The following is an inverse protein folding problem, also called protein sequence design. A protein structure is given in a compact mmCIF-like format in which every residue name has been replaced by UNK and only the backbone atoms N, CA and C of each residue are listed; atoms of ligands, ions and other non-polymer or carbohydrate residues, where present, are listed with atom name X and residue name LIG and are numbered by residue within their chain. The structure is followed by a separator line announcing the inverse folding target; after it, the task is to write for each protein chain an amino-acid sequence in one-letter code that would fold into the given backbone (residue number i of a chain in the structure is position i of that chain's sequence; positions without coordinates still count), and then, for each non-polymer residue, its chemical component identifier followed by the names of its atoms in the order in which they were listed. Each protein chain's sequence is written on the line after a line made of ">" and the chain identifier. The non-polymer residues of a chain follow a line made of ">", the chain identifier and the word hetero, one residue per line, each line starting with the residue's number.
data_IF_399868736100
#
_entry.id   IF_399868736100
#
_cell.length_a   1.000
_cell.length_b   1.000
_cell.length_c   1.000
_cell.angle_alpha   90.00
_cell.angle_beta   90.00
_cell.angle_gamma   90.00
#
_symmetry.space_group_name_H-M   'P 1'
#
loop_
_entity.id
_entity.type
_entity.pdbx_description
1 polymer ?
#
# COMPACT_ATOMS: atom_id res chain seq x y z
N UNK A 1 -46.60 -37.63 4.68
CA UNK A 1 -46.01 -37.30 5.98
C UNK A 1 -45.01 -37.76 6.69
N UNK A 2 -45.21 -39.02 6.74
CA UNK A 2 -44.01 -40.17 6.83
C UNK A 2 -42.78 -40.02 6.47
N UNK A 3 -42.51 -39.91 5.26
CA UNK A 3 -41.39 -39.81 4.27
C UNK A 3 -40.86 -38.06 5.42
N UNK A 4 -41.71 -37.45 4.56
CA UNK A 4 -40.69 -36.01 5.12
C UNK A 4 -40.28 -35.99 6.65
N UNK A 5 -40.77 -36.34 7.15
CA UNK A 5 -40.48 -36.83 8.89
C UNK A 5 -39.28 -37.24 9.01
N UNK A 6 -39.46 -38.48 8.44
CA UNK A 6 -37.88 -39.24 8.44
C UNK A 6 -36.66 -38.48 7.44
N UNK A 7 -37.23 -38.03 6.41
CA UNK A 7 -36.32 -36.69 5.66
C UNK A 7 -35.58 -36.23 6.87
N UNK A 8 -36.78 -34.94 7.28
CA UNK A 8 -35.96 -34.19 8.09
C UNK A 8 -35.09 -34.42 9.21
N UNK A 9 -35.54 -35.87 10.22
CA UNK A 9 -34.75 -36.69 11.37
C UNK A 9 -33.63 -37.09 10.78
N UNK A 10 -33.21 -37.52 9.39
CA UNK A 10 -32.17 -38.01 9.40
C UNK A 10 -31.41 -36.81 8.82
N UNK A 11 -31.63 -35.73 8.19
CA UNK A 11 -30.69 -34.56 7.80
C UNK A 11 -30.45 -33.87 9.00
N UNK A 12 -31.29 -33.24 9.56
CA UNK A 12 -31.59 -33.27 11.29
C UNK A 12 -29.78 -33.65 12.39
N UNK A 13 -29.98 -35.43 11.76
CA UNK A 13 -29.36 -35.80 12.98
C UNK A 13 -27.54 -35.83 12.06
N UNK A 14 -27.47 -36.08 11.06
CA UNK A 14 -26.34 -35.85 9.69
C UNK A 14 -25.31 -34.60 10.15
N UNK A 15 -26.60 -33.35 10.34
CA UNK A 15 -25.82 -31.79 10.95
C UNK A 15 -25.77 -31.66 12.27
N UNK A 16 -26.24 -32.33 12.70
CA UNK A 16 -26.05 -31.82 14.22
C UNK A 16 -24.61 -33.14 14.55
N UNK A 17 -24.70 -33.93 14.20
CA UNK A 17 -23.27 -34.91 14.33
C UNK A 17 -21.82 -34.41 13.82
N UNK A 18 -22.37 -33.37 12.37
CA UNK A 18 -20.92 -32.92 11.41
C UNK A 18 -20.74 -32.10 12.40
N UNK A 19 -21.91 -30.73 13.07
CA UNK A 19 -21.32 -30.06 14.16
C UNK A 19 -20.87 -30.32 15.01
N UNK A 20 -20.82 -31.76 15.86
CA UNK A 20 -20.49 -32.17 16.88
C UNK A 20 -18.88 -32.24 16.80
N UNK A 21 -18.79 -33.04 15.66
CA UNK A 21 -17.34 -33.45 15.14
C UNK A 21 -16.23 -32.23 14.65
N UNK A 22 -17.40 -31.12 14.23
CA UNK A 22 -16.62 -29.87 14.07
C UNK A 22 -16.13 -29.22 15.38
N UNK A 23 -17.23 -29.39 16.40
CA UNK A 23 -16.73 -28.56 17.53
C UNK A 23 -15.69 -29.15 18.05
N UNK A 24 -15.82 -30.60 18.49
CA UNK A 24 -14.42 -31.24 19.05
C UNK A 24 -13.07 -31.46 18.40
N UNK A 25 -13.15 -31.20 16.63
CA UNK A 25 -12.34 -31.09 16.11
C UNK A 25 -11.66 -29.65 16.65
N UNK A 26 -12.24 -28.54 16.52
CA UNK A 26 -12.00 -27.26 17.13
C UNK A 26 -11.60 -27.47 18.35
N UNK A 27 -12.32 -27.71 19.68
CA UNK A 27 -11.46 -27.58 20.63
C UNK A 27 -9.82 -28.79 21.08
N UNK A 28 -10.24 -29.82 20.03
CA UNK A 28 -8.72 -30.51 20.77
C UNK A 28 -7.61 -29.86 19.68
N UNK A 29 -7.93 -29.60 18.34
CA UNK A 29 -6.91 -29.82 17.29
C UNK A 29 -7.04 -28.22 16.64
N UNK A 30 -7.64 -27.39 16.61
CA UNK A 30 -7.66 -26.73 16.55
C UNK A 30 -7.14 -25.42 17.89
N UNK A 31 -7.33 -25.60 18.95
CA UNK A 31 -7.26 -24.70 20.06
C UNK A 31 -5.91 -25.11 20.50
N UNK A 32 -4.82 -23.92 20.18
CA UNK A 32 -3.65 -24.13 20.21
C UNK A 32 -3.56 -23.17 21.95
N UNK A 33 -4.37 -23.19 22.81
CA UNK A 33 -3.88 -22.00 24.04
C UNK A 33 -3.47 -20.86 23.37
N UNK A 34 -3.12 -20.46 25.10
CA UNK A 34 -2.16 -19.27 24.76
C UNK A 34 -1.02 -19.46 24.25
N UNK A 35 -0.14 -18.47 23.66
CA UNK A 35 0.95 -18.43 23.32
C UNK A 35 1.50 -17.31 23.74
N UNK A 36 3.20 -17.67 24.26
CA UNK A 36 3.92 -16.24 24.58
C UNK A 36 4.47 -15.95 23.23
N UNK A 37 4.11 -14.74 22.27
CA UNK A 37 4.99 -14.05 21.49
C UNK A 37 5.67 -12.87 22.24
N UNK A 38 7.26 -12.94 21.94
CA UNK A 38 8.26 -12.35 22.19
C UNK A 38 8.68 -10.94 21.23
N UNK A 39 9.23 -9.97 21.33
CA UNK A 39 9.54 -9.06 20.42
C UNK A 39 10.58 -8.81 20.53
N UNK A 40 11.53 -8.55 20.36
CA UNK A 40 13.27 -7.94 20.16
C UNK A 40 13.71 -8.45 21.88
N UNK A 41 13.48 -9.44 21.84
CA UNK A 41 13.64 -10.00 23.47
C UNK A 41 13.45 -9.45 24.61
N UNK A 42 12.17 -8.25 24.30
CA UNK A 42 12.02 -7.31 25.30
C UNK A 42 10.88 -7.32 26.16
N UNK A 43 9.73 -7.49 24.98
CA UNK A 43 8.29 -7.30 25.21
C UNK A 43 7.94 -8.54 25.07
N UNK A 44 7.34 -9.17 26.30
CA UNK A 44 6.32 -10.38 25.99
C UNK A 44 4.77 -10.32 26.50
N UNK A 45 4.36 -10.88 25.09
CA UNK A 45 2.61 -10.46 25.19
C UNK A 45 2.21 -12.48 25.34
N UNK A 46 1.07 -12.24 25.78
CA UNK A 46 0.52 -13.76 25.99
C UNK A 46 -0.99 -13.64 24.93
N UNK A 47 -0.91 -14.21 24.20
CA UNK A 47 -1.72 -13.72 23.00
C UNK A 47 -1.90 -15.53 22.24
N UNK A 48 -3.67 -15.18 21.99
CA UNK A 48 -4.71 -16.71 21.60
C UNK A 48 -3.59 -17.43 20.28
N UNK A 49 -3.52 -18.56 20.34
CA UNK A 49 -2.81 -19.83 19.27
C UNK A 49 -3.88 -19.41 18.34
N UNK A 50 -3.30 -20.20 16.83
CA UNK A 50 -4.16 -20.43 15.82
C UNK A 50 -4.05 -19.17 14.64
N UNK A 51 -3.85 -17.92 15.07
CA UNK A 51 -4.08 -17.20 14.34
C UNK A 51 -3.32 -16.36 13.77
N UNK A 52 -2.75 -15.49 12.61
CA UNK A 52 -1.63 -15.53 12.08
C UNK A 52 -0.83 -14.30 12.75
N UNK A 53 0.65 -14.60 12.53
CA UNK A 53 1.23 -13.58 12.93
C UNK A 53 0.94 -11.66 12.51
N UNK A 54 0.38 -11.82 11.86
CA UNK A 54 0.07 -10.21 11.40
C UNK A 54 -1.23 -9.86 11.96
N UNK A 55 -1.88 -10.67 12.18
CA UNK A 55 -3.22 -10.59 13.25
C UNK A 55 -3.10 -10.43 14.31
N UNK A 56 -2.35 -10.93 14.96
CA UNK A 56 -1.79 -11.48 16.51
C UNK A 56 -0.84 -10.07 16.79
N UNK A 57 -0.31 -9.48 15.92
CA UNK A 57 0.73 -8.33 16.04
C UNK A 57 -0.52 -7.17 16.18
N UNK A 58 -1.67 -6.84 14.90
CA UNK A 58 -2.06 -5.78 15.08
C UNK A 58 -3.35 -5.75 16.27
N UNK A 59 -3.48 -6.56 16.47
CA UNK A 59 -4.58 -6.76 18.16
C UNK A 59 -4.03 -6.30 19.29
N UNK A 60 -2.81 -6.56 18.96
CA UNK A 60 -1.75 -6.02 20.22
C UNK A 60 -1.43 -4.43 19.54
N UNK A 61 -1.97 -3.76 18.65
CA UNK A 61 -1.74 -2.41 18.58
C UNK A 61 -0.14 -2.62 17.80
N UNK A 62 0.58 -3.38 17.12
CA UNK A 62 1.73 -3.41 16.76
C UNK A 62 1.28 -3.97 15.13
N UNK A 63 1.68 -2.44 14.49
CA UNK A 63 1.66 -2.54 13.36
C UNK A 63 2.82 -3.12 11.80
N UNK A 64 2.72 -4.20 11.49
CA UNK A 64 3.42 -4.42 10.74
C UNK A 64 2.81 -4.24 9.18
N UNK A 65 3.80 -3.95 8.17
CA UNK A 65 3.42 -3.20 7.01
C UNK A 65 2.41 -4.30 5.93
N UNK A 66 1.33 -4.32 5.17
CA UNK A 66 0.83 -5.43 4.50
C UNK A 66 -0.10 -4.63 3.45
N UNK A 67 0.38 -4.26 2.18
CA UNK A 67 -0.43 -3.89 1.41
C UNK A 67 -1.47 -5.05 0.97
N UNK A 68 -1.23 -6.07 0.82
CA UNK A 68 -2.16 -7.15 -0.10
C UNK A 68 -3.61 -7.13 1.58
N UNK A 69 -3.22 -7.07 2.75
CA UNK A 69 -4.04 -6.89 4.01
C UNK A 69 -4.09 -8.85 4.22
N UNK A 70 -2.82 -9.54 3.72
CA UNK A 70 -2.46 -11.00 4.58
C UNK A 70 -3.09 -11.60 3.46
N UNK A 71 -3.09 -11.44 2.68
CA UNK A 71 -3.45 -12.57 1.68
C UNK A 71 -2.06 -13.17 1.07
N UNK A 72 -0.54 -12.86 1.44
CA UNK A 72 0.43 -13.17 1.05
C UNK A 72 0.95 -13.20 -0.28
N UNK A 73 0.82 -12.10 -1.13
CA UNK A 73 1.00 -11.33 -2.22
C UNK A 73 2.47 -10.47 -2.53
N UNK A 74 2.62 -9.52 -1.59
CA UNK A 74 2.61 -8.05 -1.87
C UNK A 74 4.57 -8.13 -0.90
N UNK A 75 4.62 -9.49 -0.23
CA UNK A 75 6.30 -9.39 0.67
C UNK A 75 6.11 -8.68 1.62
N UNK A 76 5.60 -7.53 1.96
CA UNK A 76 5.78 -6.06 2.57
C UNK A 76 5.95 -6.85 4.26
N UNK A 77 5.17 -7.73 4.65
CA UNK A 77 4.91 -8.15 6.47
C UNK A 77 6.29 -9.27 6.83
N UNK A 78 6.85 -8.97 6.31
CA UNK A 78 8.54 -9.73 6.91
C UNK A 78 8.65 -9.42 8.33
N UNK A 79 9.14 -10.23 8.45
CA UNK A 79 9.63 -10.34 10.35
C UNK A 79 10.43 -11.64 10.35
N UNK A 80 11.75 -11.59 10.83
CA UNK A 80 12.14 -12.03 11.38
C UNK A 80 12.29 -13.26 12.68
N UNK A 81 12.08 -14.19 12.25
CA UNK A 81 11.36 -15.34 13.13
C UNK A 81 12.77 -16.04 13.87
N UNK A 82 13.38 -15.63 15.37
CA UNK A 82 14.56 -16.34 15.74
C UNK A 82 14.00 -17.74 16.84
N UNK A 83 13.01 -17.72 16.94
CA UNK A 83 12.39 -19.03 17.67
C UNK A 83 11.28 -19.29 17.38
N UNK A 84 10.83 -21.08 16.74
CA UNK A 84 9.12 -21.29 16.92
C UNK A 84 8.73 -20.70 15.53
N UNK A 85 7.50 -20.26 15.09
CA UNK A 85 7.03 -20.13 13.27
C UNK A 85 6.58 -21.36 12.67
N UNK A 86 7.33 -22.69 12.92
CA UNK A 86 7.67 -23.72 11.99
C UNK A 86 8.72 -22.99 10.70
N UNK A 87 8.26 -24.27 9.67
CA UNK A 87 9.09 -24.35 8.41
C UNK A 87 8.31 -23.05 7.95
N UNK A 88 9.47 -22.46 6.87
CA UNK A 88 8.77 -21.32 5.86
C UNK A 88 7.60 -22.55 4.64
N UNK A 89 7.01 -21.80 4.45
CA UNK A 89 5.82 -22.42 4.03
C UNK A 89 6.44 -22.09 2.29
N UNK A 90 5.15 -22.55 1.11
CA UNK A 90 5.61 -22.77 -0.25
C UNK A 90 5.20 -21.46 -0.78
N UNK A 91 3.78 -20.37 0.44
CA UNK A 91 3.28 -19.63 -0.14
C UNK A 91 4.54 -18.29 0.26
N UNK A 92 5.64 -18.65 1.10
CA UNK A 92 6.29 -17.27 1.61
C UNK A 92 7.89 -17.59 0.79
N UNK A 93 7.90 -18.55 -0.06
CA UNK A 93 9.52 -19.06 -0.83
C UNK A 93 9.39 -17.93 -2.18
N UNK A 94 8.67 -17.66 -2.79
CA UNK A 94 8.64 -16.46 -3.81
C UNK A 94 8.53 -15.28 -3.77
N UNK A 95 8.39 -14.89 -2.43
CA UNK A 95 8.64 -13.74 -1.84
C UNK A 95 10.05 -13.21 -1.32
N UNK A 96 10.50 -14.24 -0.84
CA UNK A 96 11.56 -14.14 0.13
C UNK A 96 13.11 -14.41 -0.63
N UNK A 97 14.35 -13.40 -0.60
CA UNK A 97 15.38 -13.71 -1.11
C UNK A 97 16.25 -14.99 -0.76
N UNK A 98 17.48 -15.21 -1.01
CA UNK A 98 18.21 -16.09 -0.61
C UNK A 98 18.75 -15.47 1.33
N UNK A 99 19.34 -14.33 1.00
CA UNK A 99 19.58 -13.77 2.12
C UNK A 99 18.72 -13.78 3.52
N UNK A 100 17.52 -13.22 3.22
CA UNK A 100 16.28 -13.03 3.74
C UNK A 100 15.82 -14.91 4.60
N UNK A 101 15.51 -15.50 3.61
CA UNK A 101 15.68 -17.10 4.09
C UNK A 101 16.77 -17.46 4.57
N UNK A 102 18.35 -16.95 4.89
CA UNK A 102 19.03 -17.40 5.61
C UNK A 102 19.00 -16.76 7.38
N UNK A 103 18.83 -15.70 7.01
CA UNK A 103 18.04 -15.34 8.51
C UNK A 103 17.05 -15.37 9.07
N UNK A 104 15.93 -16.73 8.51
CA UNK A 104 14.45 -16.79 9.05
C UNK A 104 13.33 -15.83 9.00
N UNK A 105 13.80 -15.54 8.02
CA UNK A 105 12.54 -14.43 7.61
C UNK A 105 11.20 -14.76 7.30
N UNK A 106 10.43 -14.60 7.91
CA UNK A 106 8.90 -15.20 7.50
C UNK A 106 8.01 -13.74 7.32
N UNK A 107 6.91 -14.09 6.03
CA UNK A 107 5.77 -13.74 6.18
C UNK A 107 4.68 -13.58 7.13
N UNK A 108 4.71 -12.61 8.29
CA UNK A 108 3.78 -12.19 9.51
C UNK A 108 2.17 -12.93 8.86
N UNK A 109 2.08 -12.32 8.21
CA UNK A 109 0.67 -13.21 7.59
C UNK A 109 0.44 -14.51 7.39
N UNK A 110 1.37 -15.03 6.96
CA UNK A 110 1.33 -16.74 6.57
C UNK A 110 1.36 -17.46 7.54
N UNK A 111 2.51 -17.26 8.87
CA UNK A 111 2.76 -17.59 9.98
C UNK A 111 1.84 -17.78 10.99
N UNK A 112 1.52 -18.93 11.32
CA UNK A 112 0.31 -18.91 12.60
C UNK A 112 1.03 -19.24 13.29
N UNK A 113 0.07 -18.71 14.60
CA UNK A 113 1.19 -18.82 15.71
C UNK A 113 0.72 -20.46 16.77
N UNK A 114 1.20 -21.42 16.58
CA UNK A 114 0.83 -23.05 17.01
C UNK A 114 1.87 -23.39 18.29
N UNK A 115 2.73 -22.40 18.97
CA UNK A 115 3.74 -22.27 19.54
C UNK A 115 3.86 -21.26 20.16
N UNK A 116 5.24 -21.10 21.47
CA UNK A 116 5.69 -19.99 21.13
C UNK A 116 6.62 -19.50 20.70
N UNK A 117 6.46 -18.11 20.10
CA UNK A 117 7.24 -17.21 19.03
C UNK A 117 8.04 -16.41 19.62
N UNK A 118 9.14 -16.04 19.25
CA UNK A 118 10.30 -15.03 19.35
C UNK A 118 10.66 -14.66 17.61
N UNK A 119 9.88 -12.93 17.80
CA UNK A 119 10.32 -12.38 16.52
C UNK A 119 11.67 -10.89 16.32
N UNK A 120 12.20 -10.63 15.64
CA UNK A 120 12.80 -9.50 15.39
C UNK A 120 12.33 -8.36 14.94
N UNK A 121 11.31 -7.28 15.14
CA UNK A 121 11.03 -6.28 13.87
C UNK A 121 12.15 -5.13 14.13
N UNK A 122 11.98 -4.42 12.94
CA UNK A 122 12.60 -2.69 12.91
C UNK A 122 11.97 -2.27 14.30
N UNK A 123 12.56 -1.33 14.97
CA UNK A 123 12.33 -0.27 15.84
C UNK A 123 11.47 0.60 14.99
N UNK A 124 11.58 1.25 14.13
CA UNK A 124 10.91 2.22 13.06
C UNK A 124 9.16 1.30 13.19
N UNK A 125 9.17 0.13 13.07
CA UNK A 125 7.50 -0.24 13.33
C UNK A 125 7.05 0.34 14.33
N UNK A 126 7.91 0.58 15.73
CA UNK A 126 6.98 0.67 16.79
C UNK A 126 6.31 2.32 17.03
N UNK A 127 6.83 2.96 16.25
CA UNK A 127 6.83 4.07 16.09
C UNK A 127 4.95 4.57 15.28
N UNK A 128 5.17 3.24 14.66
CA UNK A 128 3.78 3.06 14.25
C UNK A 128 2.51 2.89 14.72
N UNK A 129 1.40 3.89 14.78
CA UNK A 129 0.30 4.13 15.41
C UNK A 129 -0.98 4.23 14.23
N UNK A 130 -2.36 3.52 14.87
CA UNK A 130 -3.75 3.66 14.06
C UNK A 130 -4.09 4.93 14.53
N UNK A 131 -4.68 6.00 13.92
CA UNK A 131 -5.29 7.51 13.93
C UNK A 131 -6.97 7.19 13.91
N UNK A 132 -7.23 7.30 14.57
CA UNK A 132 -8.95 7.90 14.18
C UNK A 132 -9.40 9.45 13.73
N UNK A 133 -9.55 9.12 12.34
CA UNK A 133 -9.73 10.29 11.42
C UNK A 133 -11.61 10.87 10.52
N UNK A 134 -10.97 11.35 10.24
CA UNK A 134 -12.71 11.90 9.82
C UNK A 134 -12.36 12.14 8.47
N UNK A 135 -13.30 12.22 7.76
CA UNK A 135 -13.45 12.21 6.36
C UNK A 135 -14.06 14.11 5.93
N UNK A 136 -13.21 14.96 5.73
CA UNK A 136 -13.83 16.47 5.37
C UNK A 136 -13.55 16.53 3.65
N UNK A 137 -13.03 16.35 3.44
CA UNK A 137 -13.27 15.96 1.63
C UNK A 137 -13.36 14.91 0.72
N UNK A 138 -14.10 14.64 -0.39
CA UNK A 138 -13.79 13.59 -1.09
C UNK A 138 -14.68 14.26 -2.59
N UNK A 139 -13.95 14.19 -3.61
CA UNK A 139 -14.20 14.75 -4.84
C UNK A 139 -14.00 13.79 -6.22
N UNK A 140 -14.51 13.49 -7.20
CA UNK A 140 -14.57 12.78 -8.22
C UNK A 140 -13.09 12.93 -9.31
N UNK A 141 -12.12 12.82 -8.97
CA UNK A 141 -11.21 13.91 -9.83
C UNK A 141 -10.85 12.87 -11.50
N UNK A 142 -11.37 11.41 -11.40
CA UNK A 142 -11.62 10.93 -13.29
C UNK A 142 -12.74 10.18 -12.95
N UNK A 143 -13.44 9.83 -13.82
CA UNK A 143 -14.14 8.18 -14.34
C UNK A 143 -13.76 7.55 -12.59
N UNK A 144 -12.92 7.26 -12.55
CA UNK A 144 -12.44 5.82 -11.60
C UNK A 144 -11.37 6.41 -10.19
N UNK A 145 -11.23 7.88 -9.96
CA UNK A 145 -10.17 7.83 -9.12
C UNK A 145 -11.43 9.23 -8.19
N UNK A 146 -11.32 9.04 -6.97
CA UNK A 146 -11.57 10.17 -5.82
C UNK A 146 -10.65 10.32 -5.37
N UNK A 147 -10.40 11.79 -5.42
CA UNK A 147 -9.78 12.24 -4.04
C UNK A 147 -10.51 12.24 -2.69
N UNK A 148 -9.94 12.38 -1.26
CA UNK A 148 -10.09 12.11 -0.10
C UNK A 148 -9.28 12.95 0.71
N UNK A 149 -9.39 13.84 1.51
CA UNK A 149 -8.82 14.67 2.37
C UNK A 149 -9.58 13.62 3.86
N UNK A 150 -8.52 13.28 4.85
CA UNK A 150 -9.11 13.24 6.16
C UNK A 150 -8.18 13.71 7.07
N UNK A 151 -9.30 14.35 8.48
CA UNK A 151 -8.41 15.15 9.19
C UNK A 151 -8.03 13.91 10.32
N UNK A 152 -7.35 14.15 10.94
CA UNK A 152 -6.83 13.72 12.32
C UNK A 152 -7.13 14.07 13.70
N UNK A 153 -7.71 15.70 13.73
CA UNK A 153 -7.67 16.00 14.41
C UNK A 153 -6.54 16.68 15.39
N UNK A 154 -6.00 16.29 16.81
CA UNK A 154 -5.08 16.82 17.39
C UNK A 154 -4.33 15.84 17.21
N UNK A 155 -3.88 14.75 16.19
CA UNK A 155 -2.94 14.02 16.31
C UNK A 155 -2.45 14.38 15.28
N UNK A 156 -0.61 14.25 15.81
CA UNK A 156 0.08 14.32 14.24
C UNK A 156 0.46 13.10 14.03
N UNK A 157 0.76 13.23 12.35
CA UNK A 157 1.77 11.75 11.56
C UNK A 157 2.69 12.66 11.06
N UNK A 158 3.92 12.07 11.33
CA UNK A 158 4.98 12.40 10.92
C UNK A 158 5.52 10.79 9.80
N UNK A 159 5.47 11.87 7.86
CA UNK A 159 5.98 10.72 7.31
C UNK A 159 7.14 11.61 6.26
N UNK A 160 7.44 10.74 5.47
CA UNK A 160 8.70 10.75 4.78
C UNK A 160 8.17 11.39 2.99
N UNK A 161 7.88 12.27 2.46
CA UNK A 161 7.01 12.09 1.14
C UNK A 161 7.03 11.04 -0.05
N UNK A 162 6.24 10.26 -0.18
CA UNK A 162 6.45 8.92 -0.92
C UNK A 162 5.83 7.85 -0.22
N UNK A 163 5.82 8.22 1.00
CA UNK A 163 5.28 6.96 2.01
C UNK A 163 3.72 6.94 1.69
N UNK A 164 3.33 5.80 2.45
CA UNK A 164 1.84 5.44 2.09
C UNK A 164 1.47 4.96 3.63
N UNK A 165 0.07 5.16 4.02
CA UNK A 165 -0.88 5.10 5.10
C UNK A 165 -1.78 3.42 4.68
N UNK A 166 -2.40 2.81 5.52
CA UNK A 166 -3.27 1.87 5.25
C UNK A 166 -4.44 2.34 5.96
N UNK A 167 -5.77 2.94 5.11
CA UNK A 167 -6.64 2.77 5.38
C UNK A 167 -7.74 1.22 5.64
N UNK A 168 -8.51 1.73 6.61
CA UNK A 168 -9.08 0.40 7.19
C UNK A 168 -10.42 0.71 6.69
N UNK A 169 -11.12 -0.46 5.80
CA UNK A 169 -12.20 -0.58 5.49
C UNK A 169 -13.00 -1.71 6.51
N UNK A 170 -14.46 -1.06 6.56
CA UNK A 170 -14.99 -2.14 7.89
C UNK A 170 -15.94 -2.87 6.83
N UNK A 171 -16.73 -3.91 7.50
CA UNK A 171 -17.73 -4.85 6.89
C UNK A 171 -18.71 -3.45 6.35
N UNK A 172 -19.09 -3.57 5.24
CA UNK A 172 -20.53 -3.35 5.06
C UNK A 172 -21.71 -3.65 4.33
N UNK A 173 -22.89 -3.38 3.92
CA UNK A 173 -23.73 -4.39 2.92
C UNK A 173 -22.76 -5.09 2.21
N UNK A 174 -23.15 -6.44 1.73
CA UNK A 174 -22.42 -6.68 0.75
C UNK A 174 -20.81 -7.69 0.68
N UNK A 175 -20.57 -7.27 2.02
CA UNK A 175 -18.66 -7.79 2.66
C UNK A 175 -18.78 -7.48 4.18
N UNK A 176 -18.64 -8.84 4.92
CA UNK A 176 -18.33 -8.88 6.20
C UNK A 176 -16.60 -8.74 6.84
N UNK A 177 -15.62 -9.11 5.23
CA UNK A 177 -14.89 -8.89 6.14
C UNK A 177 -13.75 -7.67 6.27
N UNK A 178 -13.56 -7.22 7.48
CA UNK A 178 -12.98 -6.01 7.30
C UNK A 178 -11.39 -5.66 6.87
N UNK A 179 -11.14 -5.21 6.53
CA UNK A 179 -9.48 -4.88 5.54
C UNK A 179 -8.79 -4.06 5.87
N UNK A 180 -7.30 -3.70 5.95
CA UNK A 180 -6.46 -2.83 5.66
C UNK A 180 -6.03 -2.93 4.41
N UNK A 181 -5.76 -1.65 3.56
CA UNK A 181 -5.47 -1.54 2.09
C UNK A 181 -4.69 -0.29 2.16
N UNK A 182 -2.91 -0.37 1.65
CA UNK A 182 -1.89 0.62 1.12
C UNK A 182 -2.69 1.60 0.61
N UNK A 183 -2.28 3.12 0.71
CA UNK A 183 -2.38 4.28 -0.07
C UNK A 183 -1.29 5.20 0.06
N UNK A 184 -0.25 5.28 -1.06
CA UNK A 184 0.49 6.13 -0.54
C UNK A 184 -0.73 7.93 -0.19
N UNK A 185 0.19 8.18 0.33
CA UNK A 185 -0.30 9.70 0.85
C UNK A 185 0.16 10.80 -0.40
N UNK A 186 -0.43 11.63 -0.76
CA UNK A 186 -0.46 12.91 -1.42
C UNK A 186 -0.41 14.32 -0.82
N UNK A 187 -0.57 14.46 0.27
CA UNK A 187 -0.81 15.26 1.85
C UNK A 187 0.58 16.19 1.65
N UNK A 188 0.98 17.28 1.77
CA UNK A 188 2.68 17.47 2.24
C UNK A 188 3.17 17.19 3.77
N UNK A 189 4.05 17.04 3.46
CA UNK A 189 4.39 17.02 4.68
C UNK A 189 4.68 17.90 6.36
N UNK A 190 4.07 18.73 5.76
CA UNK A 190 4.12 19.97 6.87
C UNK A 190 2.91 19.88 7.12
N UNK A 191 1.39 18.95 6.57
CA UNK A 191 0.10 19.18 6.79
C UNK A 191 0.10 18.42 8.07
N UNK A 192 0.68 18.09 9.56
CA UNK A 192 0.61 17.03 10.23
C UNK A 192 -0.83 16.20 10.72
N UNK A 193 -1.58 17.37 10.66
CA UNK A 193 -2.83 16.58 11.06
C UNK A 193 -4.03 16.49 9.65
N UNK A 194 -3.42 16.14 8.54
CA UNK A 194 -4.63 15.68 7.35
C UNK A 194 -3.31 14.82 6.75
N UNK A 195 -4.23 13.91 6.42
CA UNK A 195 -3.84 12.81 4.89
C UNK A 195 -4.47 12.59 4.13
N UNK A 196 -4.24 13.19 2.59
CA UNK A 196 -4.83 13.24 1.43
C UNK A 196 -4.65 11.80 1.02
N UNK A 197 -5.02 10.93 -0.39
CA UNK A 197 -5.23 9.98 -0.47
C UNK A 197 -5.97 9.83 -2.27
N UNK A 198 -5.01 9.70 -3.22
CA UNK A 198 -5.88 9.38 -4.51
C UNK A 198 -6.67 7.86 -4.97
N UNK A 199 -7.45 6.92 -4.08
CA UNK A 199 -8.01 5.75 -4.36
C UNK A 199 -8.83 5.59 -5.95
N UNK A 200 -8.39 4.68 -6.68
CA UNK A 200 -8.97 4.41 -8.09
C UNK A 200 -9.87 3.25 -7.52
N UNK A 201 -10.95 3.26 -8.04
CA UNK A 201 -11.64 1.85 -8.04
C UNK A 201 -11.17 0.42 -8.90
N UNK A 202 -11.13 -0.67 -7.88
CA UNK A 202 -10.91 -1.47 -8.77
C UNK A 202 -11.85 -2.97 -8.67
N UNK A 203 -12.96 -2.89 -8.10
CA UNK A 203 -14.19 -3.51 -7.23
C UNK A 203 -13.44 -4.37 -6.34
N UNK A 204 -12.86 -3.72 -5.79
CA UNK A 204 -11.63 -5.01 -4.20
C UNK A 204 -12.73 -4.48 -3.55
N UNK A 205 -12.84 -4.83 -1.88
CA UNK A 205 -13.26 -4.62 -0.74
C UNK A 205 -13.32 -3.11 -0.20
N UNK A 206 -11.36 -2.73 -0.26
CA UNK A 206 -11.22 -1.36 0.59
C UNK A 206 -11.98 -0.14 -0.85
N UNK A 207 -11.70 -0.26 -2.28
CA UNK A 207 -12.39 0.59 -3.50
C UNK A 207 -14.02 0.50 -3.33
N UNK A 208 -14.25 -0.31 -3.25
CA UNK A 208 -15.57 -0.40 -3.02
C UNK A 208 -16.44 0.07 -1.99
N UNK A 209 -16.02 -0.17 -0.54
CA UNK A 209 -15.94 0.74 0.24
C UNK A 209 -15.96 2.50 0.28
N UNK A 210 -15.14 2.86 -0.36
CA UNK A 210 -14.45 4.03 -0.55
C UNK A 210 -15.42 4.59 -1.44
N UNK A 211 -15.44 3.86 -2.82
CA UNK A 211 -16.14 4.65 -3.71
C UNK A 211 -17.90 4.79 -3.46
N UNK A 212 -18.63 3.64 -2.68
CA UNK A 212 -19.80 3.47 -2.63
C UNK A 212 -20.46 3.46 -1.46
N UNK A 213 -19.68 3.49 -0.36
CA UNK A 213 -20.02 3.44 1.21
C UNK A 213 -19.31 4.51 2.05
N UNK A 214 -18.58 4.86 1.65
CA UNK A 214 -17.64 5.90 2.35
C UNK A 214 -18.40 7.62 2.14
N UNK A 215 -18.56 8.52 2.84
CA UNK A 215 -18.87 9.60 2.75
C UNK A 215 -18.41 10.76 3.78
N UNK A 216 -18.39 11.93 3.25
CA UNK A 216 -17.56 13.16 3.90
C UNK A 216 -18.39 13.15 5.34
N UNK A 217 -17.76 13.52 6.45
CA UNK A 217 -18.60 13.71 7.59
C UNK A 217 -18.03 11.65 8.71
N UNK A 218 -17.79 10.65 7.69
CA UNK A 218 -17.73 9.61 8.45
C UNK A 218 -16.31 9.94 8.66
N UNK A 219 -16.31 8.69 10.57
CA UNK A 219 -14.68 8.15 10.76
C UNK A 219 -14.43 6.88 10.60
N UNK A 220 -13.43 7.23 9.86
CA UNK A 220 -12.38 6.11 9.63
C UNK A 220 -10.85 6.28 9.74
N UNK A 221 -10.36 4.87 10.12
CA UNK A 221 -9.12 4.48 10.84
C UNK A 221 -8.21 4.28 9.80
N UNK A 222 -6.70 5.06 10.04
CA UNK A 222 -5.80 5.21 8.87
C UNK A 222 -4.60 4.84 10.04
N UNK A 223 -3.60 3.58 9.25
CA UNK A 223 -2.44 3.36 10.39
C UNK A 223 -1.08 3.77 9.35
N UNK A 224 -0.13 4.24 9.62
CA UNK A 224 1.31 4.37 9.31
C UNK A 224 2.23 5.50 10.08
N UNK A 225 3.18 6.17 9.29
CA UNK A 225 3.32 5.51 7.80
C UNK A 225 4.16 4.47 7.45
N UNK A 226 4.38 4.25 6.62
CA UNK A 226 5.12 3.04 5.51
C UNK A 226 5.69 3.21 4.77
N UNK A 227 6.92 2.03 4.18
CA UNK A 227 7.26 2.33 2.90
C UNK A 227 8.44 3.14 2.66
N UNK A 228 9.44 2.66 1.65
CA UNK A 228 10.59 2.85 1.25
C UNK A 228 10.64 3.76 0.52
N UNK A 229 9.76 3.72 -0.15
CA UNK A 229 9.87 4.97 -1.62
C UNK A 229 9.87 6.00 -0.69
N UNK A 230 10.61 6.75 -0.82
CA UNK A 230 10.27 8.56 -0.20
C UNK A 230 11.53 9.47 -1.02
N UNK A 231 11.40 10.89 -0.99
CA UNK A 231 12.49 11.50 -1.57
C UNK A 231 13.70 11.81 -0.87
N UNK A 232 14.61 11.14 -1.80
CA UNK A 232 16.11 10.64 -1.07
C UNK A 232 16.75 12.77 -0.91
N UNK A 233 16.76 12.84 0.62
CA UNK A 233 17.88 14.39 0.27
C UNK A 233 19.12 14.22 0.23
N UNK A 234 19.82 13.68 0.67
CA UNK A 234 21.37 13.29 0.37
C UNK A 234 21.73 12.73 -1.22
N UNK A 235 20.83 13.16 -2.74
CA UNK A 235 21.22 13.39 -3.63
C UNK A 235 20.71 14.50 -4.31
N UNK A 236 21.83 15.19 -4.86
CA UNK A 236 21.70 16.49 -5.24
C UNK A 236 21.75 17.00 -6.74
N UNK A 237 21.04 15.07 -7.38
CA UNK A 237 21.09 15.18 -9.13
C UNK A 237 19.46 15.84 -9.37
N UNK A 238 19.85 15.79 -10.30
CA UNK A 238 18.32 15.67 -11.42
C UNK A 238 17.51 14.88 -11.02
N UNK A 239 16.10 14.95 -11.38
CA UNK A 239 15.08 13.94 -11.05
C UNK A 239 14.26 13.51 -12.16
N UNK A 240 13.96 12.20 -12.31
CA UNK A 240 13.06 12.15 -12.88
C UNK A 240 11.59 11.69 -12.26
N UNK A 241 10.36 11.99 -12.57
CA UNK A 241 9.48 11.01 -11.71
C UNK A 241 8.50 10.48 -13.10
N UNK A 242 7.95 9.31 -12.15
CA UNK A 242 7.14 9.03 -13.38
C UNK A 242 6.29 7.82 -12.67
N UNK A 243 4.93 8.37 -13.65
CA UNK A 243 3.89 7.27 -12.84
C UNK A 243 2.35 7.25 -13.75
N UNK A 244 1.41 6.88 -13.71
CA UNK A 244 0.04 6.49 -13.87
C UNK A 244 -1.35 6.29 -12.97
N UNK A 245 -2.15 6.84 -13.34
CA UNK A 245 -3.67 6.86 -12.60
C UNK A 245 -2.81 7.34 -10.97
N UNK A 246 -3.55 6.44 -10.49
CA UNK A 246 -2.98 6.82 -8.48
C UNK A 246 -1.66 7.15 -8.18
N UNK A 247 -0.39 6.23 -9.20
CA UNK A 247 0.91 6.85 -9.18
C UNK A 247 0.92 8.07 -9.32
N UNK A 248 0.26 9.05 -9.21
CA UNK A 248 0.22 10.92 -9.03
C UNK A 248 0.62 10.91 -7.70
N UNK A 249 -0.15 10.49 -6.75
CA UNK A 249 -0.29 10.53 -4.91
C UNK A 249 0.96 10.69 -4.59
N UNK A 250 2.08 9.94 -4.30
CA UNK A 250 3.31 9.97 -3.72
C UNK A 250 4.10 10.86 -4.42
N UNK A 251 3.77 11.05 -5.95
CA UNK A 251 4.31 11.97 -6.76
C UNK A 251 4.15 13.82 -6.11
N UNK A 252 2.82 13.86 -6.16
CA UNK A 252 2.42 15.15 -5.87
C UNK A 252 2.66 15.47 -4.27
N UNK A 253 3.33 14.43 -3.26
CA UNK A 253 3.41 14.82 -2.07
C UNK A 253 5.16 15.03 -1.98
N UNK A 254 6.01 14.53 -3.35
CA UNK A 254 7.41 14.66 -2.94
C UNK A 254 7.09 16.08 -4.02
N UNK A 255 6.54 16.66 -4.84
CA UNK A 255 6.75 17.76 -5.57
C UNK A 255 6.08 19.20 -4.44
N UNK A 256 5.16 18.69 -3.30
CA UNK A 256 4.82 19.75 -2.07
C UNK A 256 6.21 20.11 -1.00
N UNK A 257 6.61 18.76 -1.29
CA UNK A 257 7.95 18.83 -0.31
C UNK A 257 8.86 19.84 -0.88
N UNK A 258 8.80 19.72 -2.46
CA UNK A 258 9.90 20.31 -2.91
C UNK A 258 9.59 21.75 -2.79
N UNK A 259 8.75 21.89 -3.37
CA UNK A 259 7.74 23.22 -3.16
C UNK A 259 8.18 24.70 -2.12
N UNK A 260 7.83 23.63 -1.24
CA UNK A 260 7.22 24.27 0.43
C UNK A 260 8.94 24.67 0.95
N UNK A 261 10.42 23.51 0.48
CA UNK A 261 10.95 23.76 0.65
C UNK A 261 12.46 24.67 0.10
N UNK A 262 11.52 25.04 -0.93
CA UNK A 262 12.55 25.90 -2.41
C UNK A 262 13.34 24.86 -2.92
N UNK A 263 13.04 23.10 -3.37
CA UNK A 263 14.55 22.79 -3.04
C UNK A 263 13.96 22.56 -4.94
N UNK A 264 15.07 23.70 -5.45
CA UNK A 264 15.08 23.87 -7.05
C UNK A 264 16.11 22.69 -7.72
N UNK A 265 15.93 21.37 -7.76
CA UNK A 265 16.60 20.10 -8.50
C UNK A 265 15.86 20.72 -9.81
N UNK A 266 16.18 20.07 -10.65
CA UNK A 266 16.05 19.76 -12.23
C UNK A 266 15.49 18.48 -12.22
N UNK A 267 13.63 18.70 -12.32
CA UNK A 267 12.72 17.78 -12.68
C UNK A 267 12.11 17.53 -13.57
N UNK A 268 11.81 16.23 -14.11
CA UNK A 268 11.19 15.91 -14.92
C UNK A 268 9.72 14.82 -14.78
N UNK A 269 8.57 15.80 -14.70
CA UNK A 269 7.77 14.31 -14.10
C UNK A 269 6.86 13.92 -15.48
N UNK A 270 7.24 12.61 -16.08
CA UNK A 270 6.83 11.85 -16.90
C UNK A 270 4.91 11.21 -16.87
N UNK A 271 3.43 11.95 -16.95
CA UNK A 271 2.50 11.30 -16.52
C UNK A 271 2.08 10.29 -17.39
N UNK A 272 1.64 8.66 -17.46
CA UNK A 272 1.08 8.40 -18.58
C UNK A 272 -0.86 8.36 -18.18
N UNK A 273 -1.57 9.23 -19.09
CA UNK A 273 -2.78 8.32 -18.99
C UNK A 273 -3.17 7.62 -20.38
N UNK A 274 -4.87 7.23 -20.52
CA UNK A 274 -5.27 6.75 -21.98
C UNK A 274 -6.13 7.81 -22.52
N UNK A 275 -6.79 8.74 -22.22
CA UNK A 275 -7.13 10.08 -22.94
C UNK A 275 -6.73 11.20 -21.80
N UNK A 276 -7.55 12.68 -22.35
CA UNK A 276 -7.51 13.52 -21.61
C UNK A 276 -8.66 13.93 -20.44
N UNK A 277 -9.00 12.92 -20.39
CA UNK A 277 -10.28 12.87 -19.42
C UNK A 277 -9.46 11.98 -18.29
N UNK A 278 -8.71 11.53 -18.50
CA UNK A 278 -7.75 10.51 -17.27
C UNK A 278 -6.86 11.25 -16.92
N UNK A 279 -6.76 13.09 -16.75
CA UNK A 279 -5.16 13.72 -16.67
C UNK A 279 -6.16 14.28 -15.40
N UNK A 280 -5.82 14.38 -14.24
CA UNK A 280 -6.36 15.47 -12.98
C UNK A 280 -5.23 15.78 -12.20
N UNK A 281 -5.43 16.40 -10.86
CA UNK A 281 -4.73 17.25 -10.60
C UNK A 281 -3.90 18.48 -11.39
N UNK A 282 -4.20 18.68 -12.62
CA UNK A 282 -3.16 19.61 -13.36
C UNK A 282 -3.77 20.53 -12.81
N UNK A 283 -4.12 21.72 -11.93
CA UNK A 283 -4.21 22.90 -11.26
C UNK A 283 -2.94 22.95 -10.35
N UNK A 284 -3.04 21.27 -9.55
CA UNK A 284 -1.38 21.36 -8.65
C UNK A 284 -0.33 21.69 -9.32
N UNK A 285 -0.19 20.82 -10.59
CA UNK A 285 0.98 20.48 -11.19
C UNK A 285 1.03 21.87 -12.04
N UNK A 286 0.47 22.60 -12.44
CA UNK A 286 0.53 24.05 -12.90
C UNK A 286 1.21 25.26 -11.79
N UNK A 287 0.62 24.55 -10.63
CA UNK A 287 0.93 25.30 -9.51
C UNK A 287 2.58 25.22 -9.13
N UNK A 288 2.87 24.07 -9.17
CA UNK A 288 3.82 22.93 -9.05
C UNK A 288 5.53 23.63 -10.56
N UNK A 289 4.66 24.00 -11.44
CA UNK A 289 5.64 24.68 -12.58
C UNK A 289 5.72 26.28 -12.44
N UNK A 290 4.97 26.69 -11.71
CA UNK A 290 5.55 28.27 -11.35
C UNK A 290 6.54 28.31 -10.02
N UNK A 291 6.46 27.56 -8.94
CA UNK A 291 6.70 27.34 -7.76
C UNK A 291 8.43 26.74 -8.33
N UNK A 292 8.36 26.01 -9.00
CA UNK A 292 9.80 24.95 -9.47
C UNK A 292 10.56 25.28 -10.30
N UNK A 293 11.14 26.15 -10.67
CA UNK A 293 11.57 26.97 -12.19
C UNK A 293 12.57 25.74 -12.73
N UNK A 294 12.73 24.59 -12.88
CA UNK A 294 13.41 23.06 -13.26
C UNK A 294 12.35 22.37 -13.14
N UNK A 295 11.37 22.72 -12.73
CA UNK A 295 10.27 21.64 -13.12
C UNK A 295 9.68 21.49 -14.35
N UNK A 296 8.75 20.64 -14.86
CA UNK A 296 8.59 20.16 -16.19
C UNK A 296 7.79 19.49 -16.11
N UNK A 297 6.44 19.55 -16.45
CA UNK A 297 5.66 18.20 -16.81
C UNK A 297 5.35 17.92 -18.12
N UNK A 298 5.37 16.74 -18.20
CA UNK A 298 5.58 15.63 -19.55
C UNK A 298 4.04 14.52 -19.19
N UNK A 299 2.68 14.83 -19.95
CA UNK A 299 1.77 13.76 -19.82
C UNK A 299 1.74 13.23 -21.38
N UNK A 300 1.78 12.24 -21.13
CA UNK A 300 1.17 11.25 -22.45
C UNK A 300 0.47 10.55 -22.38
N UNK A 301 0.17 10.13 -23.66
CA UNK A 301 -1.77 9.80 -23.81
C UNK A 301 -1.49 8.51 -24.69
N UNK A 302 -2.15 7.43 -24.31
CA UNK A 302 -2.00 6.58 -24.62
C UNK A 302 -3.06 5.80 -25.92
N UNK A 303 -4.12 6.22 -25.53
CA UNK A 303 -5.47 6.02 -26.25
C UNK A 303 -5.71 7.42 -26.49
N UNK A 304 -5.43 8.06 -26.74
CA UNK A 304 -6.23 9.94 -27.47
C UNK A 304 -5.79 9.76 -28.81
N UNK A 305 -6.90 9.76 -29.55
CA UNK A 305 -6.59 10.29 -30.94
C UNK A 305 -7.31 12.03 -31.51
N UNK A 306 -7.78 12.59 -30.43
CA UNK A 306 -8.65 14.09 -30.80
C UNK A 306 -7.08 14.38 -31.29
N UNK A 307 -7.51 15.62 -32.53
CA UNK A 307 -6.53 16.53 -32.78
C UNK A 307 -6.08 17.17 -31.51
N UNK A 308 -7.36 18.22 -31.04
CA UNK A 308 -7.01 18.75 -29.70
C UNK A 308 -5.40 18.48 -28.65
N UNK A 309 -5.56 17.01 -28.46
CA UNK A 309 -4.00 16.72 -28.39
C UNK A 309 -2.56 16.74 -28.70
N UNK A 310 -1.86 17.83 -28.33
CA UNK A 310 -0.74 18.06 -28.97
C UNK A 310 0.21 17.71 -27.98
N UNK A 311 0.22 17.10 -26.85
CA UNK A 311 0.95 16.50 -26.47
C UNK A 311 1.63 14.97 -26.54
N UNK A 312 2.60 14.30 -25.80
CA UNK A 312 3.50 13.18 -26.31
C UNK A 312 1.92 12.11 -26.14
N UNK A 313 2.50 11.40 -27.55
CA UNK A 313 1.28 10.37 -27.61
C UNK A 313 2.21 9.06 -27.33
N UNK A 314 1.60 7.44 -26.63
CA UNK A 314 2.18 6.54 -26.34
C UNK A 314 2.24 6.25 -24.91
N UNK A 315 3.07 5.95 -24.22
CA UNK A 315 2.99 5.51 -22.97
C UNK A 315 4.62 6.15 -22.33
N UNK A 316 4.56 5.97 -20.84
CA UNK A 316 5.62 7.04 -20.49
C UNK A 316 7.63 6.24 -20.70
N UNK A 317 7.41 5.40 -21.56
CA UNK A 317 9.03 4.89 -21.30
C UNK A 317 9.23 5.44 -22.11
N UNK A 318 8.14 5.52 -23.69
CA UNK A 318 8.62 6.72 -25.03
C UNK A 318 8.74 7.64 -25.22
N UNK A 319 8.29 8.31 -23.86
CA UNK A 319 8.01 9.71 -23.89
C UNK A 319 9.64 10.18 -23.23
N UNK A 320 10.07 9.11 -21.99
CA UNK A 320 11.68 9.04 -21.36
C UNK A 320 12.67 9.36 -22.53
N UNK A 321 12.20 8.20 -23.84
CA UNK A 321 13.38 8.08 -24.79
C UNK A 321 13.55 9.38 -25.23
N UNK A 322 12.34 9.99 -25.67
CA UNK A 322 11.94 11.08 -26.47
C UNK A 322 12.67 12.26 -26.04
N UNK A 323 12.72 12.59 -24.03
CA UNK A 323 13.08 13.48 -23.73
C UNK A 323 14.43 13.55 -22.89
N UNK A 324 14.67 12.13 -22.69
CA UNK A 324 15.59 12.74 -21.81
C UNK A 324 17.01 11.86 -22.73
N UNK A 325 18.34 12.75 -22.48
CA UNK A 325 19.27 12.50 -23.38
C UNK A 325 20.17 11.80 -22.88
N UNK A 326 20.38 12.44 -21.96
CA UNK A 326 21.60 11.22 -20.37
C UNK A 326 21.13 11.36 -19.24
N UNK A 327 20.92 10.04 -18.22
CA UNK A 327 20.36 10.04 -17.14
C UNK A 327 21.21 9.70 -16.03
N UNK A 328 22.64 9.98 -16.73
CA UNK A 328 23.48 9.57 -15.69
C UNK A 328 23.66 9.90 -14.37
N UNK A 329 23.40 11.15 -14.14
CA UNK A 329 23.16 12.00 -12.75
C UNK A 329 22.05 12.10 -12.10
N UNK A 330 21.13 11.62 -13.26
CA UNK A 330 19.66 11.17 -12.56
C UNK A 330 19.25 10.45 -11.22
N UNK A 331 18.18 10.87 -10.46
CA UNK A 331 17.58 9.72 -9.81
C UNK A 331 16.26 9.48 -10.29
N UNK A 332 15.75 8.58 -10.10
CA UNK A 332 14.21 7.99 -10.89
C UNK A 332 13.45 7.26 -9.29
N UNK A 333 11.89 8.58 -9.53
CA UNK A 333 10.84 7.87 -9.04
C UNK A 333 9.69 7.76 -9.74
N UNK A 334 9.14 6.56 -9.70
CA UNK A 334 8.33 5.38 -9.92
C UNK A 334 7.24 4.91 -9.54
N UNK A 335 6.06 5.25 -9.87
CA UNK A 335 4.26 5.03 -9.16
C UNK A 335 3.92 4.15 -10.03
N UNK A 336 3.39 3.12 -9.86
CA UNK A 336 2.61 2.32 -10.35
C UNK A 336 2.27 0.75 -10.61
N UNK A 337 1.71 0.19 -11.86
CA UNK A 337 1.49 -1.09 -11.83
C UNK A 337 2.84 -1.71 -12.00
N UNK A 338 2.94 -3.29 -11.86
CA UNK A 338 4.66 -3.80 -12.05
C UNK A 338 5.18 -3.57 -13.39
N UNK A 339 4.40 -4.14 -14.12
CA UNK A 339 4.59 -4.52 -16.02
C UNK A 339 5.16 -2.52 -16.50
N UNK A 340 4.09 -1.64 -16.04
CA UNK A 340 4.51 -0.19 -16.06
C UNK A 340 5.95 -0.23 -15.18
N UNK A 341 6.03 0.03 -14.05
CA UNK A 341 7.74 0.15 -13.61
C UNK A 341 8.56 -0.73 -14.68
N UNK A 342 8.48 -1.81 -14.40
CA UNK A 342 9.68 -2.82 -15.65
C UNK A 342 9.80 -2.31 -16.67
N UNK A 343 8.87 -1.90 -17.62
CA UNK A 343 9.23 -1.14 -18.99
C UNK A 343 10.02 0.10 -18.36
N UNK A 344 9.12 0.90 -17.77
CA UNK A 344 9.97 2.47 -16.95
C UNK A 344 11.44 2.21 -16.67
N UNK A 345 11.89 1.01 -16.13
CA UNK A 345 13.10 0.79 -15.98
C UNK A 345 13.94 0.57 -17.17
N UNK A 346 13.78 -0.08 -18.15
CA UNK A 346 14.43 -0.61 -19.48
C UNK A 346 14.84 0.66 -20.12
N UNK A 347 14.31 1.48 -20.26
CA UNK A 347 13.87 3.02 -21.07
C UNK A 347 15.23 3.70 -19.77
N UNK A 348 15.11 3.84 -18.72
CA UNK A 348 15.84 4.84 -17.88
C UNK A 348 17.59 3.99 -18.34
N UNK A 349 17.61 2.65 -17.73
CA UNK A 349 18.46 2.06 -18.33
C UNK A 349 19.57 2.55 -19.70
N UNK A 350 18.37 2.39 -20.56
CA UNK A 350 18.94 3.09 -22.07
C UNK A 350 19.44 4.02 -22.08
N UNK A 351 18.86 4.98 -21.31
CA UNK A 351 19.33 6.45 -20.99
C UNK A 351 20.44 6.37 -20.10
N UNK A 352 21.16 5.53 -19.60
CA UNK A 352 22.38 5.22 -18.58
C UNK A 352 21.88 5.80 -17.49
N UNK A 353 20.43 6.18 -16.67
CA UNK A 353 20.16 6.43 -15.26
C UNK A 353 21.12 5.11 -14.44
N UNK A 354 21.20 5.20 -13.07
CA UNK A 354 22.49 4.48 -12.59
C UNK A 354 20.97 3.26 -11.78
N UNK A 355 21.07 2.30 -11.57
CA UNK A 355 19.90 1.35 -10.98
C UNK A 355 19.82 1.59 -9.32
N UNK A 356 21.20 1.40 -8.80
CA UNK A 356 21.03 2.16 -7.32
C UNK A 356 19.98 3.37 -7.13
N UNK A 357 20.01 4.62 -8.26
CA UNK A 357 19.02 5.53 -8.00
C UNK A 357 17.94 5.57 -9.10
N UNK A 358 17.42 4.07 -9.01
CA UNK A 358 16.15 4.24 -8.78
C UNK A 358 14.98 3.49 -8.45
N UNK A 359 14.43 4.25 -7.88
CA UNK A 359 13.32 4.37 -6.73
C UNK A 359 12.18 3.97 -7.20
N UNK A 360 11.12 2.94 -6.97
CA UNK A 360 10.03 2.54 -7.21
C UNK A 360 9.16 1.74 -5.99
N UNK A 361 7.58 2.06 -5.99
CA UNK A 361 6.70 1.59 -5.54
C UNK A 361 5.75 1.03 -6.14
N UNK A 362 5.39 -0.30 -6.47
CA UNK A 362 4.40 -1.45 -6.90
C UNK A 362 3.29 -1.22 -6.72
N UNK A 363 2.40 -0.87 -7.14
CA UNK A 363 1.05 -1.46 -6.79
C UNK A 363 -0.10 -2.59 -7.03
#
# INVERSE_FOLDING_TARGET
>A
MSTILTTTLIISAITSILAAILTAADRTVGNYGEVKLTINNEKTYTVEGGTSLLSTLRNEKIFIPSACGGKGSCGYCKVVVTEGGGPVLATELPLLTKEEFAKNMRLSCQCKLKQDIKIEIPEELFNVKEYASTVVKMEKVTPTIKYLRFDLGDEEINFRPGQYVQLKAPAYEGNDEEVYRAYSVASSVNDKHAIELLIGYTGGIATTYVHQHLNVGDNVHINGPYGDFYYHEDDNGPIILAGAGTGMAPILSILKYMAENNINRKTIFFFGAKTMSDLFMLEQIKYFEEKLPAFKFIATLSREESPDWNGDRGRVPDSIIKHVENGENYSAYLCGSPAMIDSIIKSLEEKNVPLNKIYYDKF
#
